data_IF_914843422005
#
_entry.id   IF_914843422005
#
_cell.length_a   1.000
_cell.length_b   1.000
_cell.length_c   1.000
_cell.angle_alpha   90.00
_cell.angle_beta   90.00
_cell.angle_gamma   90.00
#
_symmetry.space_group_name_H-M   'P 1'
#
loop_
_entity.id
_entity.type
_entity.pdbx_description
1 polymer ?
#
# COMPACT_ATOMS: atom_id res chain seq x y z
N UNK A 1 -1.09 16.26 29.05
CA UNK A 1 -0.17 16.15 28.38
C UNK A 1 -1.23 15.84 27.02
N UNK A 2 -0.97 16.99 25.77
CA UNK A 2 -1.99 17.06 24.69
C UNK A 2 -1.83 15.54 23.37
N UNK A 3 -2.68 14.77 23.76
CA UNK A 3 -2.36 13.69 22.70
C UNK A 3 -2.77 14.22 20.92
N UNK A 4 -1.55 14.85 20.69
CA UNK A 4 -2.02 15.38 19.45
C UNK A 4 -1.91 13.96 18.45
N UNK A 5 -3.20 13.61 17.91
CA UNK A 5 -3.50 12.97 16.96
C UNK A 5 -3.45 13.73 15.33
N UNK A 6 -2.80 12.41 14.38
CA UNK A 6 -2.10 12.98 13.23
C UNK A 6 -3.09 12.53 12.21
N UNK A 7 -3.96 13.09 11.16
CA UNK A 7 -4.43 12.93 10.19
C UNK A 7 -3.19 13.01 8.79
N UNK A 8 -3.21 11.64 8.33
CA UNK A 8 -2.14 11.60 7.05
C UNK A 8 -3.33 11.53 5.69
N UNK A 9 -3.29 12.61 4.78
CA UNK A 9 -4.10 12.00 3.11
C UNK A 9 -3.01 12.55 1.97
N UNK A 10 -3.41 11.17 1.10
CA UNK A 10 -3.19 11.71 -0.22
C UNK A 10 -4.28 12.13 -1.12
N UNK A 11 -4.06 12.80 -1.88
CA UNK A 11 -4.84 13.57 -2.47
C UNK A 11 -4.12 14.92 -3.86
N UNK A 12 -5.46 14.73 -4.89
CA UNK A 12 -5.28 15.01 -6.12
C UNK A 12 -4.61 14.15 -7.40
N UNK A 13 -5.04 12.90 -7.59
CA UNK A 13 -4.64 11.30 -8.44
C UNK A 13 -3.06 11.52 -7.68
N UNK A 14 -3.09 10.86 -6.07
CA UNK A 14 -1.94 11.05 -5.92
C UNK A 14 0.01 12.13 -6.00
N UNK A 15 -0.84 13.07 -6.40
CA UNK A 15 0.07 14.07 -6.23
C UNK A 15 0.39 15.46 -5.07
N UNK A 16 -0.52 15.02 -4.26
CA UNK A 16 -0.19 15.81 -3.08
C UNK A 16 -0.40 15.05 -1.49
N UNK A 17 0.56 15.28 -0.78
CA UNK A 17 0.23 15.02 0.90
C UNK A 17 0.10 16.00 1.89
N UNK A 18 -0.39 15.85 2.71
CA UNK A 18 -1.10 16.87 3.35
C UNK A 18 -1.57 16.45 4.80
N UNK A 19 -1.54 16.77 5.92
CA UNK A 19 -1.44 16.42 7.34
C UNK A 19 -2.73 17.57 7.99
N UNK A 20 -3.14 17.14 8.92
CA UNK A 20 -3.73 17.57 10.22
C UNK A 20 -3.63 17.01 11.35
N UNK A 21 -3.90 17.80 12.08
CA UNK A 21 -3.57 17.82 14.05
C UNK A 21 -5.24 18.04 13.96
N UNK A 22 -5.51 16.79 15.15
CA UNK A 22 -6.98 17.42 16.16
C UNK A 22 -6.66 18.74 16.53
N UNK A 23 -7.70 19.79 15.85
CA UNK A 23 -7.93 21.07 16.41
C UNK A 23 -7.18 22.10 15.40
N UNK A 24 -6.89 21.44 14.33
CA UNK A 24 -6.20 22.48 13.14
C UNK A 24 -7.86 22.29 12.51
N UNK A 25 -7.86 23.68 11.69
CA UNK A 25 -8.82 24.31 11.13
C UNK A 25 -8.82 23.76 9.30
N UNK A 26 -7.77 23.56 8.79
CA UNK A 26 -7.21 23.09 7.86
C UNK A 26 -6.11 22.04 7.32
N UNK A 27 -6.40 21.20 6.35
CA UNK A 27 -5.06 20.70 5.92
C UNK A 27 -3.84 21.37 5.56
N UNK A 28 -2.76 21.16 6.16
CA UNK A 28 -1.45 21.40 5.72
C UNK A 28 -0.47 20.14 4.97
N UNK A 29 -0.14 21.08 3.78
CA UNK A 29 0.74 20.72 2.64
C UNK A 29 1.95 20.41 2.93
N UNK A 30 2.34 18.98 2.98
CA UNK A 30 3.76 18.58 3.06
C UNK A 30 4.51 17.53 2.10
N UNK A 31 4.14 17.59 1.19
CA UNK A 31 4.86 16.90 -0.37
C UNK A 31 3.86 17.65 -1.77
N UNK A 32 4.51 17.47 -2.62
CA UNK A 32 3.96 17.78 -4.24
C UNK A 32 4.89 16.61 -4.64
N UNK A 33 4.49 15.61 -5.51
CA UNK A 33 5.51 15.42 -6.65
C UNK A 33 4.98 16.27 -8.24
N UNK A 34 5.90 16.60 -8.37
CA UNK A 34 5.94 17.62 -9.77
C UNK A 34 6.10 16.59 -10.88
N UNK A 35 6.82 14.98 -11.22
CA UNK A 35 7.65 14.60 -12.05
C UNK A 35 6.11 13.90 -12.75
N UNK A 36 5.97 13.82 -13.76
CA UNK A 36 4.99 13.45 -14.55
C UNK A 36 4.62 12.21 -14.71
N UNK A 37 3.78 11.12 -14.29
CA UNK A 37 3.87 9.60 -14.42
C UNK A 37 4.15 9.35 -13.02
N UNK A 38 4.41 9.87 -12.24
CA UNK A 38 5.07 9.43 -10.92
C UNK A 38 3.73 9.73 -9.69
N UNK A 39 3.32 9.29 -8.62
CA UNK A 39 2.49 9.63 -7.78
C UNK A 39 2.87 8.73 -6.57
N UNK A 40 2.40 9.14 -5.32
CA UNK A 40 1.85 8.45 -4.13
C UNK A 40 0.96 7.13 -4.53
N UNK A 41 1.44 6.05 -4.03
CA UNK A 41 0.73 4.71 -4.00
C UNK A 41 0.09 4.39 -3.25
N UNK A 42 0.58 4.67 -2.34
CA UNK A 42 0.08 4.08 -0.67
C UNK A 42 0.80 4.76 0.72
N UNK A 43 0.66 5.18 2.33
CA UNK A 43 1.18 5.83 3.08
C UNK A 43 0.48 4.60 3.91
N UNK A 44 1.20 4.90 5.16
CA UNK A 44 0.84 3.74 6.60
C UNK A 44 2.07 4.65 7.88
N UNK A 45 1.35 4.35 8.86
CA UNK A 45 2.02 4.78 10.50
C UNK A 45 2.64 3.73 10.48
N UNK A 46 4.09 3.65 10.87
CA UNK A 46 4.98 3.06 11.47
C UNK A 46 5.86 3.28 12.54
N UNK A 47 5.62 2.66 13.89
CA UNK A 47 7.00 2.75 15.02
C UNK A 47 7.47 4.03 14.50
N UNK A 48 6.20 5.18 15.31
CA UNK A 48 6.44 6.02 15.39
C UNK A 48 6.26 7.29 13.94
N UNK A 49 6.44 7.29 13.43
CA UNK A 49 6.37 7.91 11.55
C UNK A 49 5.60 7.23 10.51
N UNK A 50 5.27 8.57 9.75
CA UNK A 50 4.47 8.08 8.88
C UNK A 50 5.40 7.71 7.37
N UNK A 51 5.12 7.07 6.45
CA UNK A 51 5.64 6.51 5.77
C UNK A 51 4.88 7.00 4.26
N UNK A 52 5.36 7.11 3.41
CA UNK A 52 4.54 7.31 1.87
C UNK A 52 5.61 6.68 0.66
N UNK A 53 4.92 5.97 0.27
CA UNK A 53 5.67 5.05 -0.95
C UNK A 53 5.32 5.93 -2.26
N UNK A 54 5.97 6.26 -3.14
CA UNK A 54 5.81 6.94 -4.67
C UNK A 54 6.09 5.88 -5.68
N UNK A 55 4.89 5.64 -6.91
CA UNK A 55 5.09 4.45 -8.11
C UNK A 55 5.90 4.16 -8.46
N UNK A 56 7.08 5.25 -8.32
CA UNK A 56 8.72 4.99 -8.47
C UNK A 56 9.13 4.08 -7.52
N UNK A 57 8.29 3.65 -6.36
CA UNK A 57 9.22 3.50 -5.29
C UNK A 57 10.11 3.68 -4.41
N UNK A 58 10.26 5.65 -4.51
CA UNK A 58 10.73 6.61 -3.59
C UNK A 58 10.19 5.84 -2.28
N UNK A 59 10.50 5.72 -0.82
CA UNK A 59 10.05 5.62 0.34
C UNK A 59 10.26 6.99 0.50
N UNK A 60 9.54 7.95 1.76
CA UNK A 60 9.53 8.91 2.36
C UNK A 60 9.00 8.82 3.36
N UNK A 61 9.45 8.93 4.73
CA UNK A 61 8.91 9.50 6.16
C UNK A 61 9.09 10.69 6.44
N UNK A 62 8.16 10.79 7.46
CA UNK A 62 7.58 12.06 8.27
C UNK A 62 7.46 11.57 9.60
N UNK A 63 8.12 12.54 10.65
CA UNK A 63 7.95 13.05 11.60
C UNK A 63 7.01 14.02 11.83
N UNK A 64 5.40 13.99 12.78
CA UNK A 64 4.90 14.70 13.19
C UNK A 64 5.46 15.54 14.76
N UNK A 65 5.88 14.52 15.30
CA UNK A 65 5.98 14.35 17.06
C UNK A 65 6.28 16.04 17.48
N UNK A 66 6.72 17.30 16.33
CA UNK A 66 7.10 18.41 16.76
C UNK A 66 5.67 19.22 16.80
N UNK A 67 5.55 20.32 17.43
CA UNK A 67 5.23 21.74 16.93
C UNK A 67 4.89 21.89 15.47
N UNK A 68 6.18 22.22 15.44
CA UNK A 68 6.97 23.18 13.92
C UNK A 68 6.57 22.28 13.04
N UNK A 69 6.87 22.72 11.39
CA UNK A 69 6.85 21.94 10.36
C UNK A 69 7.59 20.50 10.49
N UNK A 70 6.81 19.49 9.57
CA UNK A 70 7.33 17.99 10.02
C UNK A 70 8.75 17.62 9.65
N UNK A 71 9.31 16.83 9.70
CA UNK A 71 10.54 16.50 9.41
C UNK A 71 10.43 15.32 8.82
N UNK A 72 10.70 16.01 7.34
CA UNK A 72 10.81 14.87 6.32
C UNK A 72 12.21 14.36 6.23
N UNK A 73 12.03 13.01 5.69
CA UNK A 73 13.60 12.26 5.31
C UNK A 73 13.25 11.34 3.64
N UNK A 74 14.01 11.50 3.05
CA UNK A 74 14.12 10.14 1.98
C UNK A 74 14.59 8.99 2.63
N UNK A 75 13.95 8.23 2.41
CA UNK A 75 14.26 6.91 3.15
C UNK A 75 15.29 6.33 2.26
N UNK A 76 14.34 5.50 0.95
CA UNK A 76 14.91 4.91 -0.07
C UNK A 76 14.54 5.94 -1.42
N UNK A 77 15.85 5.80 -1.72
CA UNK A 77 15.81 6.69 -2.99
C UNK A 77 15.83 6.51 -4.40
N UNK A 78 16.28 4.80 -4.39
CA UNK A 78 16.10 4.05 -5.89
C UNK A 78 14.49 3.89 -6.56
N UNK A 79 15.08 4.82 -7.89
CA UNK A 79 13.90 4.99 -8.65
C UNK A 79 14.39 3.11 -8.93
N UNK A 80 12.75 2.41 -8.86
CA UNK A 80 12.78 1.05 -9.94
C UNK A 80 13.15 1.00 -11.28
N UNK A 81 14.49 1.49 -11.75
CA UNK A 81 14.89 0.62 -12.87
C UNK A 81 14.83 -0.69 -12.71
N UNK A 82 13.37 -1.17 -12.44
CA UNK A 82 13.11 -2.47 -12.88
C UNK A 82 13.23 -3.09 -14.30
N UNK A 83 13.91 -4.08 -14.12
CA UNK A 83 14.84 -4.42 -15.55
C UNK A 83 13.85 -5.22 -16.03
N UNK A 84 12.50 -4.91 -15.93
CA UNK A 84 11.39 -5.85 -16.29
C UNK A 84 10.28 -5.17 -17.25
N UNK A 85 10.26 -5.75 -18.55
CA UNK A 85 9.50 -4.57 -19.25
C UNK A 85 7.47 -4.94 -18.57
N UNK A 86 7.03 -5.69 -17.39
CA UNK A 86 6.06 -5.58 -16.92
C UNK A 86 6.08 -4.01 -15.98
N UNK A 87 4.68 -3.66 -16.47
CA UNK A 87 4.79 -2.61 -15.48
C UNK A 87 4.41 -2.48 -14.45
N UNK A 88 4.66 -2.02 -13.07
CA UNK A 88 4.04 -1.83 -11.82
C UNK A 88 2.48 -1.05 -11.84
N UNK A 89 1.69 -1.86 -11.29
CA UNK A 89 0.25 -1.58 -11.31
C UNK A 89 -0.02 -0.28 -10.05
N UNK A 90 0.61 -0.73 -8.70
CA UNK A 90 0.29 -0.08 -7.74
C UNK A 90 1.30 -1.23 -6.65
N UNK A 91 1.51 -0.21 -5.49
CA UNK A 91 2.48 -0.34 -4.32
C UNK A 91 1.78 -0.11 -3.25
N UNK A 92 1.50 -1.11 -2.38
CA UNK A 92 1.01 -0.85 -1.26
C UNK A 92 2.16 -1.16 0.45
N UNK A 93 1.86 -0.07 1.36
CA UNK A 93 3.08 -0.42 2.80
C UNK A 93 2.07 -1.43 3.69
N UNK A 94 2.58 -2.42 4.04
CA UNK A 94 2.20 -3.07 5.34
C UNK A 94 3.73 -3.32 6.87
N UNK A 95 2.79 -2.76 7.39
CA UNK A 95 2.87 -3.23 8.59
C UNK A 95 2.85 -4.41 9.63
N UNK A 96 3.51 -4.98 9.54
CA UNK A 96 3.43 -6.69 10.25
C UNK A 96 4.16 -6.34 11.75
N UNK A 97 2.71 -7.63 12.52
CA UNK A 97 3.00 -8.11 14.19
C UNK A 97 4.11 -8.30 14.65
N UNK A 98 5.28 -8.67 13.85
CA UNK A 98 6.41 -9.02 13.82
C UNK A 98 7.61 -7.58 14.02
N UNK A 99 6.88 -6.33 13.33
CA UNK A 99 7.69 -5.35 13.33
C UNK A 99 8.30 -4.82 12.71
N UNK A 100 7.94 -5.38 11.08
CA UNK A 100 8.75 -5.26 10.07
C UNK A 100 7.56 -4.36 9.29
N UNK A 101 8.19 -3.30 8.31
CA UNK A 101 7.49 -2.96 7.64
C UNK A 101 7.76 -3.78 5.52
N UNK A 102 6.83 -3.92 5.25
CA UNK A 102 6.77 -4.06 3.91
C UNK A 102 6.10 -3.38 2.96
N UNK A 103 6.94 -3.57 1.59
CA UNK A 103 6.20 -3.22 0.53
C UNK A 103 5.62 -4.35 -0.56
N UNK A 104 4.25 -4.14 -0.80
CA UNK A 104 4.36 -5.08 -1.82
C UNK A 104 3.88 -4.11 -3.01
N UNK A 105 4.42 -5.06 -4.25
CA UNK A 105 4.26 -4.34 -5.51
C UNK A 105 3.49 -5.65 -6.22
N UNK A 106 2.56 -5.21 -6.64
CA UNK A 106 1.68 -5.47 -8.08
C UNK A 106 2.05 -5.20 -9.28
N UNK A 107 2.60 -6.41 -10.17
CA UNK A 107 3.13 -6.13 -11.60
C UNK A 107 1.77 -6.44 -12.50
N UNK A 108 1.77 -5.63 -13.54
CA UNK A 108 0.75 -6.51 -14.75
C UNK A 108 1.86 -7.94 -14.83
N UNK A 109 1.36 -9.21 -15.27
CA UNK A 109 1.94 -9.96 -15.52
C UNK A 109 1.37 -10.15 -17.14
N UNK A 110 2.38 -9.92 -18.35
CA UNK A 110 1.49 -10.36 -19.49
C UNK A 110 2.18 -11.43 -20.18
N UNK A 111 2.83 -12.46 -19.71
CA UNK A 111 3.01 -13.95 -20.23
C UNK A 111 2.25 -14.99 -19.93
N UNK A 112 1.80 -14.46 -18.16
CA UNK A 112 1.28 -15.83 -17.49
C UNK A 112 -0.26 -15.17 -17.45
N UNK A 113 -1.48 -16.47 -17.53
CA UNK A 113 -2.83 -15.99 -17.97
C UNK A 113 -3.75 -15.35 -16.51
N UNK A 114 -3.03 -15.53 -15.60
CA UNK A 114 -3.40 -14.99 -14.30
C UNK A 114 -2.98 -13.40 -14.05
N UNK A 115 -2.50 -12.60 -15.26
CA UNK A 115 -2.59 -11.00 -15.44
C UNK A 115 -1.89 -10.10 -14.23
N UNK A 116 -1.61 -10.70 -13.24
CA UNK A 116 -0.93 -10.28 -12.33
C UNK A 116 0.62 -10.81 -11.51
N UNK A 117 1.64 -10.49 -11.23
CA UNK A 117 2.39 -11.09 -10.53
C UNK A 117 2.51 -10.11 -9.37
N UNK A 118 2.78 -10.85 -7.88
CA UNK A 118 2.75 -10.24 -6.88
C UNK A 118 4.07 -10.30 -6.14
N UNK A 119 4.86 -9.56 -5.76
CA UNK A 119 6.34 -9.55 -4.99
C UNK A 119 5.94 -8.86 -3.95
N UNK A 120 7.07 -9.08 -3.02
CA UNK A 120 7.45 -8.66 -1.28
C UNK A 120 8.63 -8.71 -1.18
N UNK A 121 8.52 -7.17 -0.46
CA UNK A 121 9.89 -6.56 -0.10
C UNK A 121 10.20 -6.56 1.36
N UNK A 122 10.70 -6.67 2.35
CA UNK A 122 10.89 -6.03 3.71
C UNK A 122 11.88 -4.72 3.14
N UNK A 123 11.34 -3.63 3.51
CA UNK A 123 11.99 -1.98 3.77
C UNK A 123 12.46 -2.09 4.79
N UNK A 124 13.93 -1.99 4.77
CA UNK A 124 15.06 -2.03 6.21
C UNK A 124 15.71 -0.97 6.10
N UNK A 125 14.40 0.30 7.11
CA UNK A 125 14.87 1.10 7.22
C UNK A 125 16.15 1.67 7.66
N UNK A 126 16.87 1.28 8.40
CA UNK A 126 18.41 1.38 8.82
C UNK A 126 19.18 1.54 7.83
N UNK A 127 19.56 0.34 6.83
CA UNK A 127 20.30 0.37 5.69
C UNK A 127 19.15 1.06 4.67
N UNK A 128 18.79 1.44 5.05
CA UNK A 128 17.98 2.45 3.74
C UNK A 128 17.87 1.55 2.27
N UNK A 129 17.71 0.24 2.39
CA UNK A 129 17.86 -1.01 1.04
C UNK A 129 16.40 -1.64 1.23
N UNK A 130 16.26 -2.11 0.19
CA UNK A 130 14.42 -3.49 0.14
C UNK A 130 15.33 -5.20 0.33
N UNK A 131 14.80 -5.76 0.69
CA UNK A 131 15.48 -7.06 0.83
C UNK A 131 14.19 -8.01 0.27
N UNK A 132 14.11 -8.51 -0.69
CA UNK A 132 13.51 -9.26 -1.50
C UNK A 132 12.97 -10.72 -0.17
N UNK A 133 11.24 -10.54 -0.47
CA UNK A 133 11.08 -12.05 0.33
C UNK A 133 10.49 -13.34 -0.42
N UNK A 134 11.17 -14.85 -0.22
CA UNK A 134 10.32 -15.58 -1.04
C UNK A 134 8.87 -15.61 -0.69
N UNK A 135 7.91 -15.65 -1.61
CA UNK A 135 6.39 -14.99 -1.35
C UNK A 135 6.07 -15.87 -0.39
N UNK A 136 6.11 -16.79 -0.78
CA UNK A 136 5.51 -18.55 0.14
C UNK A 136 5.83 -18.49 1.40
N UNK A 137 6.60 -17.59 2.15
CA UNK A 137 7.18 -17.21 3.54
C UNK A 137 6.67 -15.62 4.04
N UNK A 138 6.54 -14.80 3.20
CA UNK A 138 6.98 -13.62 3.15
C UNK A 138 5.90 -13.26 4.21
N UNK A 139 4.81 -13.65 4.67
CA UNK A 139 3.49 -13.43 5.52
C UNK A 139 3.44 -14.28 6.77
N UNK A 140 4.36 -15.52 6.23
CA UNK A 140 4.93 -16.19 8.24
C UNK A 140 3.40 -17.04 8.60
N UNK A 141 2.50 -17.97 7.50
CA UNK A 141 1.13 -18.09 7.68
C UNK A 141 0.26 -16.86 7.99
N UNK A 142 0.06 -15.55 7.66
CA UNK A 142 -0.90 -14.44 7.46
C UNK A 142 -1.52 -14.84 6.74
N UNK A 143 -2.69 -14.07 7.05
CA UNK A 143 -3.36 -13.56 5.74
C UNK A 143 -3.11 -11.45 5.65
N UNK A 144 -3.31 -11.01 4.33
CA UNK A 144 -2.92 -9.31 4.13
C UNK A 144 -3.75 -9.22 3.62
N UNK A 145 -4.11 -8.02 3.98
CA UNK A 145 -5.53 -6.79 3.45
C UNK A 145 -4.84 -6.00 3.02
N UNK A 146 -5.12 -5.42 1.45
CA UNK A 146 -4.40 -3.91 1.14
C UNK A 146 -5.64 -3.48 0.33
N UNK A 147 -5.05 -2.23 -0.12
CA UNK A 147 -6.39 -1.84 -0.82
C UNK A 147 -6.52 -0.22 -0.76
N UNK A 148 -7.07 0.56 -1.11
CA UNK A 148 -7.25 2.30 -0.81
C UNK A 148 -7.75 2.33 0.92
N UNK A 149 -7.81 1.49 1.39
CA UNK A 149 -7.95 1.72 3.26
C UNK A 149 -7.18 1.30 4.11
N UNK A 150 -7.20 1.54 5.08
CA UNK A 150 -6.00 0.84 6.35
C UNK A 150 -6.07 -0.71 6.09
N UNK A 151 -4.75 -0.67 5.79
CA UNK A 151 -3.75 -2.47 5.18
C UNK A 151 -4.04 -3.27 7.04
N UNK A 152 -4.33 -4.27 6.94
CA UNK A 152 -4.13 -4.96 8.00
C UNK A 152 -3.42 -6.07 7.70
N UNK A 153 -2.96 -6.94 8.77
CA UNK A 153 -2.37 -8.32 8.45
C UNK A 153 -3.32 -9.07 9.81
N UNK A 154 -3.54 -10.79 10.08
CA UNK A 154 -4.11 -11.44 10.29
C UNK A 154 -3.94 -12.70 10.39
N UNK A 155 -3.39 -13.57 11.60
CA UNK A 155 -3.06 -14.91 12.16
C UNK A 155 -4.24 -16.07 11.32
N UNK A 156 -3.57 -16.66 10.68
CA UNK A 156 -4.18 -17.55 10.09
C UNK A 156 -4.82 -19.05 11.55
N UNK A 157 -3.76 -18.37 12.34
CA UNK A 157 -4.36 -19.45 13.49
C UNK A 157 -5.53 -19.01 14.44
N UNK A 158 -5.62 -17.91 14.49
CA UNK A 158 -6.91 -16.80 15.33
C UNK A 158 -8.09 -17.21 14.04
N UNK A 159 -8.06 -17.00 13.05
CA UNK A 159 -8.87 -16.51 12.25
C UNK A 159 -8.85 -17.71 11.15
N UNK A 160 -9.30 -19.31 11.47
CA UNK A 160 -9.21 -20.51 10.53
C UNK A 160 -9.27 -20.05 9.26
N UNK A 161 -10.20 -19.36 9.00
CA UNK A 161 -11.29 -19.10 7.60
C UNK A 161 -10.71 -18.11 6.58
N UNK A 162 -9.49 -17.76 7.10
CA UNK A 162 -8.71 -17.20 6.02
C UNK A 162 -7.75 -17.89 5.56
N UNK A 163 -6.85 -17.48 4.45
CA UNK A 163 -6.01 -18.03 3.72
C UNK A 163 -4.75 -18.34 4.20
N UNK A 164 -3.98 -19.18 4.59
CA UNK A 164 -2.30 -18.18 5.25
C UNK A 164 -1.86 -17.81 3.59
N UNK A 165 -0.72 -17.10 3.83
CA UNK A 165 -0.03 -16.79 2.66
C UNK A 165 -0.69 -16.29 1.78
N UNK A 166 -1.63 -15.31 1.88
CA UNK A 166 -2.65 -14.79 0.45
C UNK A 166 -2.87 -13.49 0.79
N UNK A 167 -3.08 -12.43 0.20
CA UNK A 167 -2.94 -11.16 0.23
C UNK A 167 -4.44 -11.10 -0.35
N UNK A 168 -5.48 -10.40 -0.05
CA UNK A 168 -6.72 -9.85 0.01
C UNK A 168 -6.77 -8.58 -0.10
N UNK A 169 -6.90 -8.24 -1.78
CA UNK A 169 -7.12 -6.57 -2.11
C UNK A 169 -8.08 -6.23 -2.99
N UNK A 170 -8.88 -5.12 -2.80
CA UNK A 170 -9.44 -4.63 -3.68
C UNK A 170 -8.90 -4.19 -4.76
N UNK A 171 -9.47 -3.47 -6.34
CA UNK A 171 -9.23 -2.74 -7.05
C UNK A 171 -8.32 -1.65 -6.70
N UNK A 172 -6.82 -1.18 -7.00
CA UNK A 172 -6.10 -0.41 -6.62
C UNK A 172 -6.60 0.80 -7.56
N UNK A 173 -5.93 2.30 -7.00
CA UNK A 173 -6.20 3.37 -8.17
C UNK A 173 -5.07 3.20 -8.86
N UNK A 174 -5.49 2.75 -10.29
CA UNK A 174 -4.48 2.34 -11.60
C UNK A 174 -3.50 3.71 -11.65
N UNK A 175 -2.33 3.75 -12.52
CA UNK A 175 -1.70 4.51 -13.22
C UNK A 175 -2.02 4.67 -14.43
N UNK A 176 -2.42 3.95 -15.09
CA UNK A 176 -3.16 4.09 -16.35
C UNK A 176 -4.49 3.51 -16.53
N UNK A 177 -5.40 3.94 -17.16
CA UNK A 177 -6.43 2.97 -17.17
C UNK A 177 -6.94 2.03 -18.32
N UNK A 178 -5.61 2.44 -19.53
CA UNK A 178 -5.74 2.05 -20.54
C UNK A 178 -5.53 0.86 -20.76
N UNK A 179 -4.46 0.15 -19.82
CA UNK A 179 -4.14 -0.62 -19.73
C UNK A 179 -4.73 -1.98 -19.29
N UNK A 180 -6.10 -1.63 -18.82
CA UNK A 180 -6.92 -2.02 -18.23
C UNK A 180 -8.58 -2.19 -19.00
N UNK A 181 -8.91 -1.17 -19.82
CA UNK A 181 -9.70 -1.03 -20.33
C UNK A 181 -10.28 -2.41 -21.51
N UNK A 182 -9.04 -2.81 -21.84
CA UNK A 182 -9.82 -4.34 -22.61
C UNK A 182 -9.92 -5.73 -21.40
N UNK A 183 -9.58 -5.72 -20.10
CA UNK A 183 -9.20 -6.63 -19.76
C UNK A 183 -10.75 -7.13 -18.31
N UNK A 184 -12.11 -6.78 -19.35
CA UNK A 184 -13.50 -7.39 -18.73
C UNK A 184 -13.23 -7.52 -17.86
N UNK A 185 -13.70 -6.49 -16.57
CA UNK A 185 -13.94 -6.75 -14.94
C UNK A 185 -13.53 -7.40 -14.20
N UNK A 186 -12.35 -8.64 -15.05
CA UNK A 186 -10.90 -9.31 -14.10
C UNK A 186 -10.84 -9.02 -12.08
N UNK A 187 -10.97 -7.46 -11.93
CA UNK A 187 -10.48 -6.60 -11.52
C UNK A 187 -11.26 -6.04 -10.44
N UNK A 188 -12.27 -5.88 -10.81
CA UNK A 188 -13.58 -5.37 -9.87
C UNK A 188 -13.60 -6.40 -8.34
N UNK A 189 -14.42 -5.94 -7.37
CA UNK A 189 -14.47 -6.46 -6.36
C UNK A 189 -12.54 -6.57 -5.52
N UNK A 190 -13.50 -7.41 -4.57
CA UNK A 190 -12.73 -8.17 -3.66
C UNK A 190 -11.06 -9.35 -3.90
N UNK A 191 -10.05 -9.42 -4.73
CA UNK A 191 -9.54 -10.52 -4.96
C UNK A 191 -8.33 -11.01 -3.83
N UNK A 192 -8.31 -12.49 -4.34
CA UNK A 192 -7.14 -12.46 -3.23
C UNK A 192 -6.06 -13.80 -4.12
N UNK A 193 -4.97 -13.18 -3.91
CA UNK A 193 -3.54 -13.92 -4.37
C UNK A 193 -3.12 -14.66 -3.43
N UNK A 194 -3.05 -15.84 -4.10
CA UNK A 194 -2.08 -17.13 -3.36
C UNK A 194 -0.20 -16.97 -3.63
N UNK A 195 0.10 -16.56 -2.72
CA UNK A 195 1.99 -15.87 -2.87
C UNK A 195 2.53 -17.15 -2.81
N UNK A 196 2.23 -18.80 -2.32
CA UNK A 196 2.80 -19.86 -3.13
C UNK A 196 2.47 -20.19 -4.17
N UNK A 197 1.17 -20.34 -4.91
CA UNK A 197 1.07 -20.88 -5.96
C UNK A 197 0.97 -19.76 -7.22
N UNK A 198 1.13 -18.56 -6.91
CA UNK A 198 0.66 -17.53 -7.55
C UNK A 198 -0.34 -17.19 -8.73
N UNK A 199 -1.18 -17.38 -7.72
CA UNK A 199 -2.65 -16.99 -8.63
C UNK A 199 -3.35 -15.93 -7.76
N UNK A 200 -4.21 -15.64 -8.61
CA UNK A 200 -5.26 -14.45 -8.03
C UNK A 200 -6.85 -15.44 -8.60
N UNK A 201 -7.43 -15.25 -7.56
CA UNK A 201 -8.89 -15.50 -7.32
C UNK A 201 -9.93 -14.57 -7.19
N UNK A 202 -11.17 -14.56 -7.50
CA UNK A 202 -12.37 -14.04 -6.77
C UNK A 202 -12.51 -14.20 -5.21
N UNK A 203 -12.29 -13.42 -4.47
CA UNK A 203 -12.44 -13.58 -2.80
C UNK A 203 -14.09 -13.98 -2.67
N UNK A 204 -14.82 -13.52 -3.69
CA UNK A 204 -16.41 -13.93 -2.90
C UNK A 204 -17.18 -14.24 -4.58
N UNK A 205 -17.03 -14.68 -4.82
CA UNK A 205 -17.56 -15.34 -6.13
C UNK A 205 -18.71 -15.15 -6.45
N UNK A 206 -19.95 -15.37 -5.39
CA UNK A 206 -21.07 -15.56 -5.41
C UNK A 206 -21.75 -14.04 -5.47
N UNK A 207 -20.85 -12.94 -5.22
CA UNK A 207 -21.43 -11.81 -4.45
C UNK A 207 -21.09 -9.93 -4.75
N UNK A 208 -19.50 -10.55 -5.36
CA UNK A 208 -18.67 -9.43 -5.65
C UNK A 208 -18.96 -8.21 -6.95
N UNK A 209 -19.61 -8.85 -7.89
CA UNK A 209 -19.14 -7.94 -9.21
C UNK A 209 -20.34 -7.08 -9.19
N UNK A 210 -20.76 -6.56 -8.26
CA UNK A 210 -21.44 -4.69 -8.20
C UNK A 210 -20.87 -3.74 -7.33
N UNK A 211 -19.94 -4.49 -6.60
CA UNK A 211 -19.21 -3.35 -6.07
C UNK A 211 -18.51 -2.35 -7.13
N UNK A 212 -19.06 -0.93 -7.35
CA UNK A 212 -18.67 0.03 -8.04
C UNK A 212 -17.30 0.58 -7.12
N UNK A 213 -17.22 1.24 -8.41
CA UNK A 213 -15.71 2.11 -8.25
C UNK A 213 -15.91 2.97 -7.24
N UNK A 214 -16.56 2.96 -6.10
CA UNK A 214 -16.05 3.42 -5.13
C UNK A 214 -15.08 3.97 -4.16
N UNK A 215 -14.11 4.91 -4.88
CA UNK A 215 -12.66 4.93 -4.14
C UNK A 215 -12.81 6.04 -2.94
N UNK A 216 -12.91 5.32 -1.93
CA UNK A 216 -12.89 5.83 -0.73
C UNK A 216 -11.49 6.67 -0.55
N UNK A 217 -11.39 7.95 0.07
CA UNK A 217 -10.18 8.55 0.53
C UNK A 217 -9.37 7.67 1.51
N UNK A 218 -7.95 8.06 1.21
CA UNK A 218 -6.94 7.30 2.09
C UNK A 218 -6.37 8.02 3.33
N UNK A 219 -7.38 8.11 4.19
CA UNK A 219 -7.29 8.55 5.25
C UNK A 219 -6.89 7.91 6.51
N UNK A 220 -5.71 8.11 6.71
CA UNK A 220 -5.15 7.38 8.08
C UNK A 220 -5.60 8.05 9.76
N UNK A 221 -5.81 7.55 10.96
CA UNK A 221 -5.90 7.84 11.78
C UNK A 221 -5.43 7.27 12.99
N UNK A 222 -4.56 7.69 14.09
CA UNK A 222 -4.34 7.01 15.08
C UNK A 222 -4.44 7.00 16.28
N UNK A 223 -5.24 5.48 17.07
CA UNK A 223 -5.66 5.60 18.06
C UNK A 223 -4.86 6.11 19.13
N UNK A 224 -5.44 7.35 20.06
CA UNK A 224 -4.98 7.38 21.15
C UNK A 224 -4.88 6.29 22.42
N UNK A 225 -3.78 6.25 21.93
CA UNK A 225 -3.06 5.38 23.75
C UNK A 225 -3.64 6.39 25.00
N UNK A 226 -4.84 5.99 25.63
CA UNK A 226 -4.81 6.69 26.87
C UNK A 226 -4.42 5.09 27.83
#
# INVERSE_FOLDING_TARGET
STCRTVALVIHLDGKRLSFARIGDTYWQQVSVIRRNGDSFADCIYHRGRFYAVTMEGILKSWDFSGSDKPRKKTVIAEDDNDMFDDPVITRYLLSTPWGNLLQVRVFLDTHQGNNVRIEIDRLDLKSQTRVALSSGKALRGHAAFVGQNSPGILSTKEFPKLRPDCIYFTTPRLRERHAFEHRRNQWSGVKVYDLKRQTLEDAFPSGGGLYGTICPLEVWFTPSLI
#
